data_IF_974041974728
#
_entry.id   IF_974041974728
#
_cell.length_a   1.000
_cell.length_b   1.000
_cell.length_c   1.000
_cell.angle_alpha   90.00
_cell.angle_beta   90.00
_cell.angle_gamma   90.00
#
_symmetry.space_group_name_H-M   'P 1'
#
loop_
_entity.id
_entity.type
_entity.pdbx_description
1 polymer ?
#
# COMPACT_ATOMS: atom_id res chain seq x y z
N UNK A 1 26.47 -4.79 1.74
CA UNK A 1 24.73 -5.17 1.56
C UNK A 1 23.83 -4.00 1.79
N UNK A 2 23.50 -3.45 0.82
CA UNK A 2 22.99 -1.64 0.77
C UNK A 2 22.10 -1.69 1.40
N UNK A 3 22.06 -0.65 2.96
CA UNK A 3 21.21 -0.48 4.11
C UNK A 3 19.61 0.10 2.77
N UNK A 4 18.72 -0.70 2.09
CA UNK A 4 17.77 -0.15 0.89
C UNK A 4 17.27 1.01 1.64
N UNK A 5 16.71 1.95 1.05
CA UNK A 5 16.11 3.27 1.62
C UNK A 5 15.03 2.99 1.23
N UNK A 6 14.50 3.08 2.95
CA UNK A 6 13.13 3.27 2.99
C UNK A 6 12.48 4.18 2.37
N UNK A 7 11.14 3.87 1.57
CA UNK A 7 10.57 4.81 0.87
C UNK A 7 9.18 5.43 2.06
N UNK A 8 9.51 6.23 2.56
CA UNK A 8 8.28 6.98 2.93
C UNK A 8 7.48 7.78 2.39
N UNK A 9 5.98 7.63 2.37
CA UNK A 9 5.01 8.48 1.32
C UNK A 9 4.18 8.79 2.41
N UNK A 10 3.66 10.14 2.29
CA UNK A 10 2.50 10.93 3.38
C UNK A 10 1.58 11.23 2.42
N UNK A 11 0.41 10.07 2.46
CA UNK A 11 -1.04 10.89 1.42
C UNK A 11 -2.16 11.78 2.58
N UNK A 12 -2.28 12.66 1.18
CA UNK A 12 -3.46 13.81 1.77
C UNK A 12 -4.89 12.55 1.00
N UNK A 13 -6.00 12.76 1.86
CA UNK A 13 -7.41 12.11 0.91
C UNK A 13 -7.96 13.14 1.50
N UNK A 14 -9.26 12.88 1.32
CA UNK A 14 -10.79 13.49 1.40
C UNK A 14 -11.07 13.05 2.52
N UNK A 15 -11.95 12.93 3.56
CA UNK A 15 -13.54 12.45 4.03
C UNK A 15 -13.81 11.46 3.50
N UNK A 16 -14.41 11.48 2.22
CA UNK A 16 -15.46 10.96 1.16
C UNK A 16 -14.26 9.69 0.68
N UNK A 17 -12.74 9.52 0.86
CA UNK A 17 -11.81 7.97 0.80
C UNK A 17 -12.49 7.21 1.42
N UNK A 18 -12.94 7.28 2.86
CA UNK A 18 -13.10 6.55 3.73
C UNK A 18 -14.53 5.84 3.63
N UNK A 19 -15.33 6.17 2.48
CA UNK A 19 -16.47 5.58 2.66
C UNK A 19 -16.53 4.84 0.94
N UNK A 20 -15.24 5.20 0.05
CA UNK A 20 -15.39 3.98 -1.42
C UNK A 20 -15.21 2.58 -0.98
N UNK A 21 -16.43 1.74 -1.88
CA UNK A 21 -16.12 0.38 -1.25
C UNK A 21 -15.00 -0.19 -2.02
N UNK A 22 -14.54 0.52 -2.80
CA UNK A 22 -13.39 -0.68 -4.25
C UNK A 22 -12.52 1.08 -4.91
N UNK A 23 -10.86 0.57 -4.53
CA UNK A 23 -10.28 1.43 -5.38
C UNK A 23 -9.47 0.85 -6.38
N UNK A 24 -9.13 1.10 -7.58
CA UNK A 24 -7.90 0.34 -8.45
C UNK A 24 -6.63 1.52 -8.46
N UNK A 25 -5.46 0.65 -8.23
CA UNK A 25 -4.45 1.30 -8.08
C UNK A 25 -3.61 1.14 -9.41
N UNK A 26 -2.80 1.41 -10.23
CA UNK A 26 -2.32 1.03 -11.28
C UNK A 26 -0.85 1.74 -10.84
N UNK A 27 0.20 0.98 -10.45
CA UNK A 27 1.22 1.02 -10.57
C UNK A 27 2.07 0.30 -11.94
N UNK A 28 2.92 1.22 -12.13
CA UNK A 28 4.41 0.93 -13.56
C UNK A 28 5.86 0.77 -12.77
N UNK A 29 6.01 0.00 -13.26
CA UNK A 29 7.20 -0.03 -12.25
C UNK A 29 8.74 -0.88 -13.46
N UNK A 30 9.83 -0.88 -13.38
CA UNK A 30 10.78 -1.13 -14.29
C UNK A 30 11.53 -2.10 -13.49
N UNK A 31 11.76 -3.59 -14.17
CA UNK A 31 12.55 -4.76 -13.25
C UNK A 31 13.94 -4.53 -14.33
N UNK A 32 14.79 -4.99 -13.80
CA UNK A 32 16.39 -5.26 -14.25
C UNK A 32 16.55 -6.28 -15.11
N UNK A 33 17.70 -6.68 -15.46
CA UNK A 33 18.15 -7.88 -16.09
C UNK A 33 17.49 -8.79 -15.47
N UNK A 34 17.99 -9.37 -13.88
CA UNK A 34 17.33 -10.75 -13.58
C UNK A 34 16.02 -10.94 -13.73
N UNK A 35 15.10 -12.14 -13.97
CA UNK A 35 14.15 -12.08 -14.21
C UNK A 35 13.35 -12.28 -12.59
N UNK A 36 12.27 -11.41 -12.26
CA UNK A 36 11.81 -11.56 -11.32
C UNK A 36 10.20 -12.70 -10.83
N UNK A 37 10.63 -13.60 -10.38
CA UNK A 37 9.61 -14.50 -10.51
C UNK A 37 8.62 -14.54 -8.60
N UNK A 38 7.44 -15.06 -8.90
CA UNK A 38 6.37 -15.07 -7.49
C UNK A 38 6.21 -13.69 -6.77
N UNK A 39 6.82 -12.45 -7.96
CA UNK A 39 6.18 -10.73 -7.15
C UNK A 39 5.20 -11.04 -6.10
N UNK A 40 5.03 -10.56 -5.12
CA UNK A 40 4.53 -10.63 -4.08
C UNK A 40 4.43 -9.34 -3.29
N UNK A 41 3.40 -8.65 -3.16
CA UNK A 41 3.19 -7.26 -2.10
C UNK A 41 1.93 -7.88 -0.76
N UNK A 42 2.21 -7.68 0.48
CA UNK A 42 1.56 -7.47 1.46
C UNK A 42 1.41 -6.20 2.03
N UNK A 43 0.52 -5.03 2.18
CA UNK A 43 0.03 -4.22 2.61
C UNK A 43 -0.33 -4.55 3.69
N UNK A 44 -0.34 -3.78 4.97
CA UNK A 44 -0.84 -3.76 6.20
C UNK A 44 -1.58 -2.27 6.55
N UNK A 45 -2.39 -2.13 6.56
CA UNK A 45 -2.71 -0.86 7.12
C UNK A 45 -3.51 -0.42 8.52
N UNK A 46 -3.32 0.40 9.21
CA UNK A 46 -3.41 0.52 10.82
C UNK A 46 -3.94 1.99 11.07
N UNK A 47 -4.54 1.93 12.09
CA UNK A 47 -4.86 3.45 13.24
C UNK A 47 -5.08 2.46 14.70
N UNK A 48 -3.56 3.84 14.77
CA UNK A 48 -3.23 3.59 16.26
C UNK A 48 -3.28 2.08 16.56
N UNK A 49 -2.19 1.72 15.58
CA UNK A 49 -1.87 0.56 15.81
C UNK A 49 -3.18 -1.14 15.84
N UNK A 50 -4.27 -0.85 15.56
CA UNK A 50 -5.07 -1.50 15.17
C UNK A 50 -5.28 -2.02 13.94
N UNK A 51 -5.44 -3.37 13.65
CA UNK A 51 -5.20 -3.64 11.74
C UNK A 51 -6.61 -3.56 11.53
N UNK A 52 -6.55 -2.41 10.68
CA UNK A 52 -7.78 -2.04 9.94
C UNK A 52 -7.85 -3.24 8.67
N UNK A 53 -7.06 -3.46 7.38
CA UNK A 53 -7.06 -4.54 6.71
C UNK A 53 -5.90 -4.72 6.40
N UNK A 54 -5.45 -6.47 5.60
CA UNK A 54 -3.97 -6.68 5.14
C UNK A 54 -4.91 -7.05 3.91
N UNK A 55 -3.56 -6.39 2.71
CA UNK A 55 -3.91 -7.11 1.35
C UNK A 55 -2.43 -7.59 0.82
N UNK A 56 -3.16 -8.57 -0.23
CA UNK A 56 -2.27 -9.26 -0.32
C UNK A 56 -1.99 -9.79 -1.77
N UNK A 57 -1.25 -9.11 -2.68
CA UNK A 57 -0.95 -8.99 -3.96
C UNK A 57 -0.19 -10.15 -4.83
N UNK A 58 -0.61 -10.51 -6.06
CA UNK A 58 0.63 -11.45 -6.39
C UNK A 58 0.47 -10.82 -7.76
N UNK A 59 1.93 -9.79 -7.69
CA UNK A 59 2.19 -9.25 -9.57
C UNK A 59 2.50 -10.34 -10.63
N UNK A 60 3.08 -11.77 -10.10
CA UNK A 60 3.35 -12.78 -11.39
C UNK A 60 4.65 -12.28 -11.37
N UNK A 61 5.07 -13.40 -13.10
CA UNK A 61 6.03 -13.06 -13.93
C UNK A 61 6.08 -11.44 -14.08
N UNK A 62 7.49 -10.59 -13.84
CA UNK A 62 7.62 -9.58 -14.43
C UNK A 62 9.06 -9.88 -15.20
N UNK A 63 8.55 -9.44 -16.67
CA UNK A 63 9.41 -9.41 -18.21
C UNK A 63 10.80 -8.73 -17.83
N UNK A 64 11.73 -9.57 -17.38
CA UNK A 64 13.01 -8.83 -17.42
C UNK A 64 13.63 -7.46 -18.32
N UNK A 65 14.27 -6.43 -17.96
CA UNK A 65 14.78 -5.65 -18.56
C UNK A 65 13.53 -4.64 -19.77
N UNK A 66 12.71 -4.54 -18.77
CA UNK A 66 11.01 -3.88 -19.15
C UNK A 66 10.36 -2.98 -18.19
N UNK A 67 9.30 -2.30 -18.71
CA UNK A 67 8.45 -1.65 -17.79
C UNK A 67 6.81 -2.71 -17.80
N UNK A 68 7.10 -3.16 -16.68
CA UNK A 68 5.82 -3.69 -16.60
C UNK A 68 4.50 -3.12 -15.90
N UNK A 69 3.51 -3.06 -15.54
CA UNK A 69 2.13 -2.41 -14.97
C UNK A 69 1.05 -3.56 -14.19
N UNK A 70 0.56 -3.27 -13.07
CA UNK A 70 0.06 -4.10 -12.47
C UNK A 70 -1.39 -3.53 -11.86
N UNK A 71 -2.06 -3.61 -12.59
CA UNK A 71 -3.70 -3.94 -11.29
C UNK A 71 -3.63 -3.57 -10.13
N UNK A 72 -3.87 -3.10 -9.08
CA UNK A 72 -4.21 -3.77 -8.02
C UNK A 72 -5.45 -2.94 -7.35
N UNK A 73 -6.54 -4.05 -6.80
CA UNK A 73 -7.76 -4.07 -6.49
C UNK A 73 -8.23 -4.00 -5.31
N UNK A 74 -8.32 -3.23 -4.59
CA UNK A 74 -8.52 -2.80 -3.17
C UNK A 74 -9.86 -2.72 -2.71
N UNK A 75 -10.58 -4.06 -2.33
CA UNK A 75 -12.18 -4.16 -1.36
C UNK A 75 -11.55 -3.51 0.04
N UNK A 76 -12.44 -2.41 -0.16
CA UNK A 76 -11.92 -1.68 1.46
C UNK A 76 -13.00 -2.51 2.86
N UNK A 77 -12.43 -2.41 3.89
CA UNK A 77 -13.36 -3.17 4.71
C UNK A 77 -14.38 -2.05 4.83
N UNK A 78 -15.92 -2.64 5.78
CA UNK A 78 -16.91 -2.04 6.13
C UNK A 78 -15.82 -0.95 7.43
N UNK A 79 -15.70 0.44 7.28
CA UNK A 79 -15.55 1.16 8.48
C UNK A 79 -16.88 1.14 9.10
N UNK A 80 -16.85 1.77 10.65
CA UNK A 80 -18.06 2.15 11.22
C UNK A 80 -17.97 3.88 11.43
N UNK A 81 -19.34 4.26 11.40
CA UNK A 81 -19.00 6.08 11.25
C UNK A 81 -18.30 6.48 12.91
N UNK A 82 -18.19 5.80 13.47
CA UNK A 82 -16.82 6.06 14.65
C UNK A 82 -15.63 6.04 14.52
N UNK A 83 -15.10 4.99 13.63
CA UNK A 83 -13.76 4.81 13.45
C UNK A 83 -13.87 6.12 11.93
N UNK A 84 -14.22 5.95 11.23
CA UNK A 84 -14.11 7.04 9.91
C UNK A 84 -14.15 8.47 10.77
N UNK A 85 -14.81 9.00 11.68
CA UNK A 85 -14.62 10.42 12.54
C UNK A 85 -13.68 10.11 13.42
N UNK A 86 -13.00 9.55 13.86
CA UNK A 86 -11.68 9.72 14.65
C UNK A 86 -10.83 9.57 13.69
N UNK A 87 -10.42 8.85 12.63
CA UNK A 87 -9.37 8.66 11.21
C UNK A 87 -9.42 10.04 10.80
N UNK A 88 -10.43 10.78 10.23
CA UNK A 88 -10.38 12.19 10.05
C UNK A 88 -10.07 13.57 10.76
N UNK A 89 -10.32 12.88 12.14
CA UNK A 89 -9.59 14.08 13.00
C UNK A 89 -8.19 13.39 13.62
N UNK A 90 -7.70 12.63 13.32
CA UNK A 90 -6.40 11.91 13.72
C UNK A 90 -5.85 11.80 12.93
N UNK A 91 -4.89 13.21 11.47
CA UNK A 91 -4.37 12.44 10.76
C UNK A 91 -2.88 12.24 10.57
N UNK A 92 -2.76 11.35 9.71
CA UNK A 92 -1.35 10.68 10.02
C UNK A 92 -0.87 9.41 11.40
N UNK A 93 -2.28 8.97 11.88
CA UNK A 93 -2.39 7.76 13.11
C UNK A 93 -2.76 6.73 12.25
N UNK A 94 -3.39 6.89 10.81
CA UNK A 94 -3.54 5.74 10.32
C UNK A 94 -2.56 5.88 9.15
N UNK A 95 -1.25 4.27 9.27
CA UNK A 95 -0.22 4.52 8.73
C UNK A 95 -0.16 2.61 7.93
N UNK A 96 0.79 2.57 7.27
CA UNK A 96 0.47 1.59 6.63
C UNK A 96 2.19 0.74 6.61
N UNK A 97 2.77 -0.86 5.89
CA UNK A 97 3.46 -1.00 5.93
C UNK A 97 3.65 -2.17 4.72
N UNK A 98 3.94 -2.00 3.50
CA UNK A 98 3.88 -2.56 2.62
C UNK A 98 5.31 -2.86 2.39
N UNK A 99 5.04 -4.44 2.32
CA UNK A 99 6.33 -5.51 2.16
C UNK A 99 6.53 -6.10 0.86
N UNK A 100 7.47 -6.05 0.36
CA UNK A 100 7.75 -6.76 -1.37
C UNK A 100 8.68 -7.89 -0.78
N UNK A 101 8.33 -8.81 -1.84
CA UNK A 101 8.81 -9.98 -1.70
C UNK A 101 8.80 -10.59 -3.12
N UNK A 102 10.05 -11.27 -2.97
CA UNK A 102 10.64 -12.01 -4.69
C UNK A 102 10.94 -13.57 -3.95
N UNK A 103 10.30 -14.63 -4.07
CA UNK A 103 10.65 -15.94 -3.94
C UNK A 103 10.81 -15.98 -2.72
N UNK A 104 9.69 -15.61 -1.92
CA UNK A 104 9.46 -15.38 -0.42
C UNK A 104 10.20 -14.94 0.24
N UNK A 105 11.36 -13.92 -0.16
CA UNK A 105 12.54 -12.98 0.36
C UNK A 105 12.16 -12.06 0.23
N UNK A 106 12.16 -11.15 1.66
CA UNK A 106 11.57 -9.69 1.82
C UNK A 106 13.10 -9.27 1.07
N UNK A 107 12.54 -8.27 0.01
CA UNK A 107 13.28 -6.94 -1.12
C UNK A 107 13.23 -6.04 -1.11
N UNK A 108 12.38 -5.41 0.02
CA UNK A 108 11.68 -3.66 -0.35
C UNK A 108 10.51 -3.67 1.05
N UNK A 109 10.71 -2.88 1.71
CA UNK A 109 9.24 -2.12 2.90
C UNK A 109 9.37 -0.80 2.22
N UNK A 110 7.94 -0.26 1.95
CA UNK A 110 7.45 0.74 2.54
C UNK A 110 6.65 1.13 3.10
N UNK A 111 6.84 2.73 4.01
CA UNK A 111 5.78 2.91 4.71
C UNK A 111 5.20 4.14 4.08
N UNK A 112 3.81 4.19 4.51
CA UNK A 112 3.30 5.54 4.40
C UNK A 112 2.30 5.96 5.63
N UNK A 113 1.86 7.41 6.10
CA UNK A 113 0.80 7.31 6.94
C UNK A 113 0.01 8.52 5.67
N UNK A 114 -1.00 8.77 6.92
CA UNK A 114 -2.71 9.03 5.47
C UNK A 114 -3.11 9.77 6.63
N UNK A 115 -3.51 11.05 5.71
CA UNK A 115 -4.75 12.12 6.46
C UNK A 115 -6.05 12.10 5.43
N UNK A 116 -6.85 12.05 6.36
CA UNK A 116 -8.09 12.29 5.71
C UNK A 116 -8.91 13.40 5.59
N UNK A 117 -8.13 14.40 5.99
CA UNK A 117 -9.18 15.68 6.60
C UNK A 117 -9.76 16.97 5.44
N UNK A 118 -9.20 16.66 4.15
CA UNK A 118 -9.23 17.21 3.03
C UNK A 118 -8.82 18.60 2.78
N UNK A 119 -7.52 18.62 3.66
CA UNK A 119 -6.78 20.00 3.80
C UNK A 119 -5.43 19.58 2.98
N UNK A 120 -4.65 20.77 2.33
CA UNK A 120 -3.44 20.35 1.83
C UNK A 120 -2.64 20.64 3.45
#
# INVERSE_FOLDING_TARGET
>A
MDSGTVLFVRYQFTPAFLRLRQVGATVEFTVGDKPVNNFRMIERHYFRNQLLKSFDFHFGFCIPSSKNTCEHIYDFPPLSEELINEMIRHPYETQSDSFYFVDDRLVMHNKADYSYSGTP
#
